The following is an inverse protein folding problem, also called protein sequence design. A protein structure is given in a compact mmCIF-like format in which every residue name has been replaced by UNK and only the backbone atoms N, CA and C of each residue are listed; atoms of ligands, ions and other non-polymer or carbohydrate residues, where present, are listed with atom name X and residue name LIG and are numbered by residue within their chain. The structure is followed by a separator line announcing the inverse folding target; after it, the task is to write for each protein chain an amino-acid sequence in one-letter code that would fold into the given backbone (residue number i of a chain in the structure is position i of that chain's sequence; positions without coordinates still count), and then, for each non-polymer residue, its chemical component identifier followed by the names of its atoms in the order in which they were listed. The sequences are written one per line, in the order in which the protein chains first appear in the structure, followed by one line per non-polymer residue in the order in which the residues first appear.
data_IF_660164812129
#
_entry.id   IF_660164812129
#
_cell.length_a   1.000
_cell.length_b   1.000
_cell.length_c   1.000
_cell.angle_alpha   90.00
_cell.angle_beta   90.00
_cell.angle_gamma   90.00
#
_symmetry.space_group_name_H-M   'P 1'
#
loop_
_entity.id
_entity.type
_entity.pdbx_description
1 polymer ?
#
# COMPACT_ATOMS: atom_id res chain seq x y z
N UNK A 1 24.89 -21.28 5.09
CA UNK A 1 23.56 -20.90 4.09
C UNK A 1 23.03 -20.41 5.40
N UNK A 2 22.34 -19.60 5.14
CA UNK A 2 21.13 -18.71 5.68
C UNK A 2 20.03 -19.28 5.96
N UNK A 3 19.59 -19.58 7.45
CA UNK A 3 18.34 -20.69 7.16
C UNK A 3 16.61 -19.81 6.37
N UNK A 4 15.56 -20.91 5.94
CA UNK A 4 14.55 -20.00 5.18
C UNK A 4 13.95 -19.06 6.62
N UNK A 5 14.21 -19.71 7.66
CA UNK A 5 13.12 -18.72 8.91
C UNK A 5 13.99 -17.88 8.92
N UNK A 6 15.52 -17.64 8.79
CA UNK A 6 16.17 -16.64 9.40
C UNK A 6 15.80 -15.34 8.15
N UNK A 7 15.97 -15.59 6.88
CA UNK A 7 15.04 -14.73 5.88
C UNK A 7 14.04 -14.72 6.13
N UNK A 8 12.98 -15.08 6.74
CA UNK A 8 11.93 -14.65 6.54
C UNK A 8 11.92 -13.63 8.14
N UNK A 9 12.11 -14.25 8.96
CA UNK A 9 13.01 -13.27 9.96
C UNK A 9 13.18 -11.54 9.93
N UNK A 10 14.20 -11.58 8.53
CA UNK A 10 15.66 -10.70 8.40
C UNK A 10 14.80 -10.16 7.54
N UNK A 11 13.59 -10.03 6.61
CA UNK A 11 12.81 -9.87 5.90
C UNK A 11 11.44 -9.09 6.64
N UNK A 12 11.03 -9.77 7.77
CA UNK A 12 10.10 -9.12 8.39
C UNK A 12 10.41 -7.65 8.96
N UNK A 13 12.04 -8.30 9.68
CA UNK A 13 12.55 -6.89 10.64
C UNK A 13 12.84 -5.67 9.67
N UNK A 14 13.47 -6.19 8.55
CA UNK A 14 13.52 -4.98 7.44
C UNK A 14 12.52 -4.07 6.84
N UNK A 15 11.04 -5.07 6.63
CA UNK A 15 9.85 -3.99 6.60
C UNK A 15 9.32 -3.33 7.70
N UNK A 16 9.15 -4.07 8.50
CA UNK A 16 9.28 -2.73 10.35
C UNK A 16 9.85 -2.03 10.25
N UNK A 17 11.59 -2.07 10.29
CA UNK A 17 12.27 -0.68 10.24
C UNK A 17 12.06 0.16 9.47
N UNK A 18 11.84 -0.10 8.02
CA UNK A 18 11.42 0.70 6.72
C UNK A 18 9.98 1.34 7.04
N UNK A 19 8.85 0.92 7.12
CA UNK A 19 7.83 1.17 8.02
C UNK A 19 7.65 2.53 8.44
N UNK A 20 8.61 2.56 9.90
CA UNK A 20 8.73 3.38 10.71
C UNK A 20 9.44 4.15 10.00
N UNK A 21 11.02 4.04 9.13
CA UNK A 21 11.20 5.15 8.98
C UNK A 21 10.61 6.19 7.86
N UNK A 22 9.82 5.97 7.07
CA UNK A 22 9.23 6.29 6.17
C UNK A 22 7.87 6.88 7.07
N UNK A 23 7.61 6.43 8.26
CA UNK A 23 6.09 7.36 8.75
C UNK A 23 6.73 8.39 9.49
N UNK A 24 8.02 8.11 10.36
CA UNK A 24 8.77 9.78 10.89
C UNK A 24 9.23 10.59 10.10
N UNK A 25 9.63 10.09 8.74
CA UNK A 25 9.49 11.11 7.56
C UNK A 25 8.09 11.81 7.12
N UNK A 26 7.36 11.06 7.10
CA UNK A 26 5.72 11.76 6.40
C UNK A 26 5.63 12.42 8.19
N UNK A 27 5.60 12.54 9.02
CA UNK A 27 5.78 13.12 9.88
C UNK A 27 5.85 14.61 9.92
N UNK A 28 7.32 14.90 9.74
CA UNK A 28 7.90 16.00 9.01
C UNK A 28 7.61 16.81 7.95
N UNK A 29 7.58 16.12 6.97
CA UNK A 29 7.32 16.63 5.67
C UNK A 29 6.14 16.94 5.46
N UNK A 30 4.97 16.51 5.90
CA UNK A 30 3.39 16.89 5.87
C UNK A 30 2.29 16.62 4.26
N UNK A 31 2.95 17.11 3.29
CA UNK A 31 2.61 17.18 2.05
C UNK A 31 3.55 17.34 1.14
N UNK A 32 4.32 16.42 0.19
CA UNK A 32 5.36 16.53 -0.69
C UNK A 32 5.05 16.23 -2.60
N UNK A 33 5.06 16.75 -3.22
CA UNK A 33 4.63 16.81 -4.30
C UNK A 33 5.62 16.28 -5.27
N UNK A 34 6.61 16.74 -4.79
CA UNK A 34 7.70 16.28 -5.60
C UNK A 34 8.40 14.49 -4.44
N UNK A 35 7.72 14.33 -4.02
CA UNK A 35 8.61 12.83 -2.91
C UNK A 35 8.92 11.71 -4.09
N UNK A 36 10.21 11.30 -3.90
CA UNK A 36 10.46 9.77 -4.92
C UNK A 36 9.98 8.81 -4.66
N UNK A 37 9.15 8.42 -3.86
CA UNK A 37 8.54 7.06 -3.30
C UNK A 37 7.70 6.49 -3.97
N UNK A 38 7.13 7.20 -4.93
CA UNK A 38 6.81 6.73 -6.22
C UNK A 38 7.63 5.97 -7.65
N UNK A 39 8.74 6.49 -7.39
CA UNK A 39 9.76 6.10 -8.02
C UNK A 39 10.20 4.72 -7.55
N UNK A 40 10.53 4.89 -6.05
CA UNK A 40 10.80 3.62 -5.29
C UNK A 40 9.31 2.17 -5.73
N UNK A 41 8.51 3.17 -5.66
CA UNK A 41 7.36 1.56 -5.72
C UNK A 41 7.40 1.28 -7.19
N UNK A 42 7.85 2.06 -8.37
CA UNK A 42 8.32 1.71 -9.46
C UNK A 42 9.16 0.44 -9.97
N UNK A 43 10.13 0.98 -8.57
CA UNK A 43 11.85 0.02 -9.00
C UNK A 43 11.48 -1.52 -7.86
N UNK A 44 10.72 -1.08 -6.86
CA UNK A 44 10.55 -2.33 -6.08
C UNK A 44 9.35 -3.41 -6.80
N UNK A 45 8.09 -3.16 -7.55
CA UNK A 45 7.37 -3.71 -9.04
C UNK A 45 9.12 -4.34 -9.53
N UNK A 46 9.63 -3.85 -10.32
CA UNK A 46 10.59 -4.35 -10.87
C UNK A 46 11.41 -5.55 -10.35
N UNK A 47 12.04 -5.28 -8.99
CA UNK A 47 12.70 -5.63 -8.53
C UNK A 47 11.89 -6.74 -8.29
N UNK A 48 10.97 -7.30 -7.85
CA UNK A 48 9.86 -8.08 -7.30
C UNK A 48 9.96 -9.13 -8.49
N UNK A 49 9.68 -8.30 -9.57
CA UNK A 49 9.58 -9.26 -11.25
C UNK A 49 10.53 -9.95 -11.41
N UNK A 50 11.73 -8.98 -11.21
CA UNK A 50 12.76 -9.92 -12.14
C UNK A 50 13.45 -11.06 -11.22
N UNK A 51 13.42 -10.21 -9.80
CA UNK A 51 13.59 -11.45 -8.64
C UNK A 51 12.89 -12.81 -8.25
N UNK A 52 12.32 -12.63 -8.80
CA UNK A 52 11.24 -14.31 -8.97
C UNK A 52 11.00 -14.88 -9.83
N UNK A 53 11.52 -14.30 -11.71
CA UNK A 53 11.88 -14.65 -12.67
C UNK A 53 13.66 -15.52 -12.52
N UNK A 54 14.08 -14.54 -11.91
CA UNK A 54 16.18 -15.41 -11.74
C UNK A 54 16.24 -16.12 -10.61
N UNK A 55 15.53 -16.69 -9.14
CA UNK A 55 16.09 -16.92 -8.71
C UNK A 55 15.55 -18.62 -8.46
N UNK A 56 14.68 -19.02 -9.48
CA UNK A 56 13.80 -20.03 -9.42
C UNK A 56 12.76 -20.64 -8.15
N UNK A 57 13.26 -22.05 -7.73
CA UNK A 57 12.75 -22.52 -6.57
C UNK A 57 13.48 -22.20 -5.16
N UNK A 58 14.47 -21.14 -5.42
CA UNK A 58 15.20 -20.72 -4.05
C UNK A 58 14.35 -20.36 -3.62
N UNK A 59 13.56 -19.25 -3.72
CA UNK A 59 13.13 -18.04 -2.85
C UNK A 59 11.80 -18.91 -2.90
N UNK A 60 11.15 -19.05 -1.95
CA UNK A 60 9.39 -18.99 -1.56
C UNK A 60 8.58 -17.66 -1.94
N UNK A 61 7.43 -18.23 -2.11
CA UNK A 61 6.38 -17.13 -1.95
C UNK A 61 6.26 -16.37 -1.54
N UNK A 62 6.80 -16.96 -0.27
CA UNK A 62 6.47 -15.86 1.21
C UNK A 62 7.60 -14.98 1.55
N UNK A 63 8.20 -15.06 0.84
CA UNK A 63 9.82 -13.72 0.84
C UNK A 63 8.87 -12.63 0.33
N UNK A 64 8.30 -13.01 -1.02
CA UNK A 64 7.97 -11.90 -2.20
C UNK A 64 6.22 -11.46 -1.23
N UNK A 65 5.75 -12.06 -0.54
CA UNK A 65 4.58 -11.78 0.10
C UNK A 65 4.59 -10.11 0.89
N UNK A 66 6.06 -9.94 2.00
CA UNK A 66 6.54 -9.38 2.49
C UNK A 66 6.60 -7.69 1.59
N UNK A 67 7.94 -8.06 0.35
CA UNK A 67 8.07 -7.04 -0.44
C UNK A 67 6.92 -6.36 -0.70
N UNK A 68 6.14 -7.21 -1.04
CA UNK A 68 4.38 -6.92 -2.01
C UNK A 68 3.59 -5.85 -0.39
N UNK A 69 3.70 -5.92 0.56
CA UNK A 69 3.16 -5.75 1.80
C UNK A 69 3.73 -4.22 1.76
N UNK A 70 5.03 -4.39 1.67
CA UNK A 70 6.12 -2.87 1.33
C UNK A 70 5.99 -2.26 0.16
N UNK A 71 5.46 -2.58 -0.92
CA UNK A 71 5.43 -1.69 -2.01
C UNK A 71 4.00 -0.91 -1.39
N UNK A 72 2.72 -1.86 -1.47
CA UNK A 72 1.64 -1.39 -1.65
C UNK A 72 1.35 -0.23 -0.46
N UNK A 73 2.22 -0.57 1.27
CA UNK A 73 2.22 0.30 2.13
C UNK A 73 2.65 1.79 1.32
N UNK A 74 3.71 1.95 0.83
CA UNK A 74 4.66 3.06 0.39
C UNK A 74 3.91 3.64 -1.06
N UNK A 75 2.90 2.99 -1.53
CA UNK A 75 1.75 3.30 -2.38
C UNK A 75 1.05 4.40 -1.83
N UNK A 76 0.68 3.49 -0.73
CA UNK A 76 -0.26 4.53 0.14
C UNK A 76 0.34 5.56 0.70
N UNK A 77 1.49 5.35 1.37
CA UNK A 77 2.23 6.50 1.56
C UNK A 77 2.51 7.49 0.95
N UNK A 78 3.16 7.48 -0.05
CA UNK A 78 2.96 8.34 -1.59
C UNK A 78 1.74 9.13 -2.08
N UNK A 79 0.34 8.47 -1.70
CA UNK A 79 -0.97 8.79 -1.88
C UNK A 79 -1.78 9.74 -1.06
N UNK A 80 -0.92 9.65 0.11
CA UNK A 80 -1.35 10.55 1.57
C UNK A 80 -0.23 12.01 1.42
N UNK A 81 0.77 11.66 0.54
CA UNK A 81 1.90 12.99 0.52
C UNK A 81 1.33 13.85 -0.63
N UNK A 82 1.10 13.18 -1.73
CA UNK A 82 0.62 13.96 -2.77
C UNK A 82 -0.84 14.84 -2.93
N UNK A 83 -1.09 15.95 -3.38
CA UNK A 83 -1.95 16.56 -2.60
C UNK A 83 -2.80 16.01 -3.96
N UNK A 84 -4.07 15.89 -3.77
CA UNK A 84 -5.61 15.50 -4.14
C UNK A 84 -5.49 16.00 -5.92
N UNK A 85 -5.47 17.08 -5.84
CA UNK A 85 -5.35 17.54 -7.32
C UNK A 85 -4.34 18.06 -8.05
N UNK A 86 -3.08 17.43 -7.62
CA UNK A 86 -2.18 17.33 -8.13
C UNK A 86 -1.68 16.23 -9.14
N UNK A 87 -1.31 16.31 -10.22
CA UNK A 87 -1.13 14.93 -11.58
C UNK A 87 -0.20 13.88 -11.34
N UNK A 88 0.70 13.68 -9.84
CA UNK A 88 1.12 13.04 -9.27
C UNK A 88 0.50 11.94 -8.62
N UNK A 89 -0.74 12.03 -8.74
CA UNK A 89 -1.67 11.49 -8.16
C UNK A 89 -2.37 9.95 -8.92
N UNK A 90 -2.75 11.01 -10.22
CA UNK A 90 -3.14 9.92 -11.32
C UNK A 90 -1.49 9.21 -11.97
N UNK A 91 -0.27 9.96 -11.49
CA UNK A 91 1.01 8.61 -11.73
C UNK A 91 1.03 7.81 -11.10
N UNK A 92 0.75 8.01 -9.92
CA UNK A 92 0.69 6.75 -8.84
C UNK A 92 -0.65 5.81 -9.13
N UNK A 93 -1.70 6.41 -9.33
CA UNK A 93 -2.72 5.33 -9.81
C UNK A 93 -2.29 5.00 -11.37
N UNK A 94 -1.46 5.47 -12.27
CA UNK A 94 -1.48 4.77 -13.61
C UNK A 94 -0.19 3.80 -13.26
N UNK A 95 0.53 3.72 -12.00
CA UNK A 95 1.61 2.80 -11.92
C UNK A 95 0.93 1.59 -11.00
N UNK A 96 0.11 1.79 -10.56
CA UNK A 96 -0.69 0.65 -9.84
C UNK A 96 -1.90 -0.36 -11.11
N UNK A 97 -2.27 0.64 -11.86
CA UNK A 97 -2.63 0.08 -13.06
C UNK A 97 -1.90 -0.74 -13.83
N UNK A 98 -0.37 0.00 -14.20
CA UNK A 98 0.36 -0.53 -15.20
C UNK A 98 0.81 -2.15 -14.42
N UNK A 99 1.14 -1.93 -12.63
CA UNK A 99 1.53 -3.23 -12.63
C UNK A 99 0.55 -4.32 -12.45
N UNK A 100 -0.62 -4.01 -12.88
CA UNK A 100 -1.66 -5.16 -13.21
C UNK A 100 -1.48 -5.50 -14.48
N UNK A 101 -1.10 -4.70 -15.66
CA UNK A 101 -1.11 -4.72 -16.67
C UNK A 101 0.17 -5.40 -17.06
N UNK A 102 1.38 -5.74 -16.40
CA UNK A 102 2.13 -6.39 -16.14
C UNK A 102 1.81 -8.09 -16.49
N UNK A 103 0.35 -8.45 -15.92
CA UNK A 103 -0.40 -9.61 -16.27
C UNK A 103 0.65 -10.85 -15.48
N UNK A 104 0.37 -12.37 -15.80
CA UNK A 104 0.73 -13.53 -14.96
C UNK A 104 2.15 -13.12 -14.57
N UNK A 105 2.94 -13.19 -13.65
CA UNK A 105 4.18 -13.58 -13.46
C UNK A 105 4.92 -15.34 -13.56
N UNK A 106 6.12 -15.46 -14.34
CA UNK A 106 6.08 -16.76 -14.55
C UNK A 106 7.44 -17.23 -13.92
N UNK A 107 7.56 -18.31 -13.09
CA UNK A 107 9.29 -18.47 -13.53
C UNK A 107 9.23 -19.80 -13.79
N UNK A 108 10.69 -20.44 -14.27
CA UNK A 108 10.95 -22.12 -14.42
C UNK A 108 10.91 -22.83 -13.22
N UNK A 109 10.27 -23.78 -13.68
CA UNK A 109 9.80 -25.04 -12.16
C UNK A 109 11.16 -25.59 -11.95
N UNK A 110 12.37 -25.56 -13.06
CA UNK A 110 13.09 -26.94 -13.36
C UNK A 110 14.36 -26.56 -12.45
N UNK A 111 15.02 -27.23 -11.98
CA UNK A 111 16.69 -27.24 -11.76
C UNK A 111 17.48 -27.12 -13.16
N UNK A 112 18.74 -26.69 -13.10
CA UNK A 112 19.73 -26.33 -13.92
C UNK A 112 19.94 -27.69 -15.18
N UNK A 113 19.40 -29.02 -14.65
CA UNK A 113 19.39 -29.72 -15.41
C UNK A 113 18.17 -30.21 -16.45
N UNK A 114 16.90 -29.45 -15.98
CA UNK A 114 15.72 -30.10 -16.43
C UNK A 114 15.75 -28.60 -17.69
N UNK A 115 16.37 -27.52 -17.69
CA UNK A 115 16.33 -26.59 -18.66
C UNK A 115 16.84 -26.98 -19.99
N UNK A 116 17.43 -28.53 -20.60
CA UNK A 116 17.50 -29.28 -21.67
C UNK A 116 16.05 -29.69 -21.89
N UNK A 117 14.68 -29.61 -21.50
CA UNK A 117 13.80 -29.78 -21.93
C UNK A 117 13.18 -29.19 -22.68
N UNK A 118 12.47 -29.74 -24.35
CA UNK A 118 11.72 -28.66 -25.45
C UNK A 118 10.48 -27.71 -24.47
N UNK A 119 9.64 -28.54 -23.33
CA UNK A 119 8.63 -27.81 -22.39
C UNK A 119 8.98 -27.79 -21.29
N UNK A 120 9.47 -26.57 -20.66
CA UNK A 120 10.20 -25.95 -19.13
C UNK A 120 8.82 -25.92 -18.70
N UNK A 121 8.26 -26.69 -17.64
CA UNK A 121 7.53 -26.54 -16.97
C UNK A 121 7.30 -24.91 -15.81
N UNK A 122 6.62 -24.37 -16.24
CA UNK A 122 6.24 -22.61 -15.79
C UNK A 122 5.69 -22.87 -14.32
N UNK A 123 6.06 -22.20 -13.32
CA UNK A 123 5.06 -21.68 -12.19
C UNK A 123 4.73 -20.22 -12.20
N UNK A 124 3.47 -20.38 -11.50
CA UNK A 124 2.79 -18.80 -11.34
C UNK A 124 2.92 -18.87 -10.69
N UNK A 125 3.37 -17.10 -10.09
CA UNK A 125 3.38 -16.41 -9.00
C UNK A 125 2.32 -16.29 -8.57
N UNK A 126 1.50 -16.62 -7.58
CA UNK A 126 0.74 -16.78 -6.62
C UNK A 126 0.70 -17.20 -5.14
N UNK A 127 0.25 -15.96 -4.61
CA UNK A 127 -0.04 -15.85 -3.17
C UNK A 127 -1.56 -16.83 -2.70
N UNK A 128 -1.43 -16.65 -1.55
CA UNK A 128 -2.81 -16.89 -0.79
C UNK A 128 -4.23 -15.63 -1.08
N UNK A 129 -3.60 -14.91 -1.81
CA UNK A 129 -5.11 -13.74 -2.16
C UNK A 129 -4.81 -13.52 -3.73
N UNK A 130 -4.02 -14.88 -4.42
CA UNK A 130 -4.02 -14.61 -5.80
C UNK A 130 -2.83 -14.50 -6.53
N UNK A 131 -2.75 -14.01 -7.93
CA UNK A 131 -1.67 -13.87 -8.47
C UNK A 131 -1.14 -12.39 -8.36
N UNK A 132 0.26 -12.34 -8.13
CA UNK A 132 0.91 -11.10 -7.66
C UNK A 132 0.38 -9.53 -8.05
N UNK A 133 0.91 -10.23 -9.93
CA UNK A 133 0.29 -8.91 -10.62
C UNK A 133 -1.18 -8.39 -11.10
N UNK A 134 -1.87 -9.84 -11.95
CA UNK A 134 -3.06 -9.18 -12.23
C UNK A 134 -3.89 -9.07 -11.22
N UNK A 135 -4.23 -9.72 -9.85
CA UNK A 135 -4.62 -9.72 -9.20
C UNK A 135 -4.55 -8.78 -7.44
N UNK A 136 -3.18 -7.96 -7.73
CA UNK A 136 -2.40 -6.93 -6.68
C UNK A 136 -3.10 -7.12 -5.27
N UNK A 137 -2.20 -8.52 -4.99
CA UNK A 137 -2.48 -9.14 -3.17
C UNK A 137 -2.14 -8.03 -2.84
N UNK A 138 -3.37 -8.38 -1.37
CA UNK A 138 -2.47 -7.20 -0.30
C UNK A 138 -2.88 -6.17 -0.33
N UNK A 139 -3.56 -5.09 -1.55
CA UNK A 139 -3.30 -3.87 -1.44
C UNK A 139 -4.66 -3.26 -1.08
N UNK A 140 -5.75 -4.08 -1.15
CA UNK A 140 -6.84 -3.69 -0.29
C UNK A 140 -6.77 -3.38 1.28
N UNK A 141 -6.06 -4.37 1.81
CA UNK A 141 -5.77 -4.76 3.26
C UNK A 141 -5.01 -3.40 3.77
N UNK A 142 -3.88 -3.38 2.56
CA UNK A 142 -2.93 -2.21 3.69
C UNK A 142 -4.38 -0.52 2.92
N UNK A 143 -4.35 -0.76 2.54
CA UNK A 143 -5.61 0.77 1.80
C UNK A 143 -6.61 1.03 3.30
N UNK A 144 -7.38 -0.55 3.84
CA UNK A 144 -8.19 -0.39 4.88
C UNK A 144 -7.43 -0.36 6.13
N UNK A 145 -5.45 -0.43 6.37
CA UNK A 145 -5.35 -0.23 7.74
C UNK A 145 -5.23 0.76 7.48
N UNK A 146 -4.44 1.90 6.63
CA UNK A 146 -4.58 3.18 6.56
C UNK A 146 -5.84 4.09 6.67
N UNK A 147 -6.53 3.56 6.05
CA UNK A 147 -7.59 4.70 6.45
C UNK A 147 -8.34 4.16 7.97
N UNK A 148 -8.09 3.06 8.86
CA UNK A 148 -8.89 2.70 10.13
C UNK A 148 -7.62 3.30 10.88
N UNK A 149 -6.76 4.05 10.76
CA UNK A 149 -5.57 5.34 11.36
C UNK A 149 -6.04 6.70 10.92
N UNK A 150 -7.21 6.73 9.88
CA UNK A 150 -7.67 8.37 9.63
C UNK A 150 -7.36 8.85 10.19
N UNK A 151 -8.12 8.88 11.77
CA UNK A 151 -8.52 9.44 12.68
C UNK A 151 -7.41 10.72 13.43
N UNK A 152 -6.34 9.52 13.32
CA UNK A 152 -5.01 9.94 14.03
C UNK A 152 -3.91 10.91 12.86
N UNK A 153 -4.47 11.13 11.58
CA UNK A 153 -3.58 12.00 10.26
C UNK A 153 -4.50 12.96 10.03
N UNK A 154 -3.47 14.01 9.60
CA UNK A 154 -4.32 15.53 8.86
C UNK A 154 -5.23 15.13 8.04
N UNK A 155 -6.19 16.13 8.02
CA UNK A 155 -7.27 15.93 7.04
C UNK A 155 -6.91 16.10 5.99
N UNK A 156 -5.94 16.99 5.36
CA UNK A 156 -5.36 17.00 4.06
C UNK A 156 -4.66 15.71 3.96
N UNK A 157 -4.06 15.03 4.47
CA UNK A 157 -3.56 13.55 4.29
C UNK A 157 -4.66 12.69 4.30
N UNK A 158 -6.19 12.94 4.97
CA UNK A 158 -7.59 12.09 4.36
C UNK A 158 -7.72 12.77 3.24
N UNK A 159 -7.74 13.62 2.96
CA UNK A 159 -8.43 13.78 1.42
C UNK A 159 -7.53 13.31 0.02
N UNK A 160 -6.37 13.47 0.79
CA UNK A 160 -5.63 13.10 -0.50
C UNK A 160 -5.88 11.30 -0.40
N UNK A 161 -5.93 10.75 0.55
CA UNK A 161 -5.92 9.58 0.74
C UNK A 161 -7.13 9.22 0.06
N UNK A 162 -8.37 9.90 0.25
CA UNK A 162 -9.68 9.34 -0.45
C UNK A 162 -9.39 9.47 -1.74
N UNK A 163 -9.18 10.73 -2.03
CA UNK A 163 -8.70 10.91 -3.46
C UNK A 163 -8.36 9.56 -4.63
N UNK A 164 -7.35 9.16 -3.84
CA UNK A 164 -6.40 8.30 -4.75
C UNK A 164 -7.43 6.85 -4.02
N UNK A 165 -7.93 6.33 -3.44
CA UNK A 165 -8.84 5.38 -3.24
C UNK A 165 -9.61 5.16 -4.16
N UNK A 166 -10.64 6.27 -4.62
CA UNK A 166 -11.39 6.98 -5.38
C UNK A 166 -11.26 7.08 -6.90
N UNK A 167 -10.13 7.22 -7.21
CA UNK A 167 -9.40 6.91 -8.54
C UNK A 167 -9.13 5.28 -8.94
N UNK A 168 -8.34 4.73 -8.04
CA UNK A 168 -8.50 3.25 -8.08
C UNK A 168 -9.64 2.61 -8.98
N UNK A 169 -10.51 3.02 -7.83
CA UNK A 169 -12.36 2.11 -7.84
C UNK A 169 -12.17 2.61 -9.13
N UNK A 170 -12.21 4.01 -9.79
CA UNK A 170 -12.98 4.54 -11.16
C UNK A 170 -12.23 3.92 -12.54
N UNK A 171 -11.06 3.17 -12.04
CA UNK A 171 -10.27 2.54 -12.95
C UNK A 171 -10.22 0.65 -12.74
N UNK A 172 -10.62 0.41 -12.29
CA UNK A 172 -11.35 -1.17 -11.55
C UNK A 172 -10.45 -1.72 -11.25
N UNK A 173 -9.25 -1.11 -10.54
CA UNK A 173 -7.95 -1.75 -9.81
C UNK A 173 -9.24 -2.40 -8.88
N UNK A 174 -9.11 -3.92 -8.40
CA UNK A 174 -9.53 -4.66 -7.37
C UNK A 174 -11.00 -4.53 -6.96
N UNK A 175 -11.53 -4.39 -8.09
CA UNK A 175 -13.26 -4.93 -8.54
C UNK A 175 -13.81 -5.73 -8.00
N UNK A 176 -14.73 -6.17 -7.04
CA UNK A 176 -15.18 -5.06 -6.40
C UNK A 176 -15.10 -4.84 -5.15
N UNK A 177 -13.81 -5.45 -4.88
CA UNK A 177 -12.90 -4.97 -3.05
C UNK A 177 -12.81 -3.47 -2.95
N UNK A 178 -12.33 -2.61 -3.62
CA UNK A 178 -11.66 -1.47 -3.48
C UNK A 178 -13.39 -0.58 -3.84
N UNK A 179 -14.29 -0.77 -4.38
CA UNK A 179 -15.69 0.04 -4.11
C UNK A 179 -15.95 -0.18 -3.02
N UNK A 180 -16.15 -1.72 -2.34
CA UNK A 180 -16.60 -1.99 -0.99
C UNK A 180 -15.95 -0.80 0.30
N UNK A 181 -14.41 -0.45 -0.43
CA UNK A 181 -13.91 -0.47 0.85
C UNK A 181 -14.40 1.56 0.19
N UNK A 182 -14.43 2.25 -0.46
CA UNK A 182 -15.25 3.31 -0.58
C UNK A 182 -16.13 3.53 -0.09
N UNK A 183 -17.45 2.63 -0.26
CA UNK A 183 -18.77 2.52 0.37
C UNK A 183 -18.57 1.98 2.16
N UNK A 184 -17.27 1.61 2.70
CA UNK A 184 -17.11 1.52 4.07
C UNK A 184 -16.74 3.19 4.40
N UNK A 185 -16.27 3.86 3.95
CA UNK A 185 -14.91 4.77 4.05
C UNK A 185 -16.46 6.03 4.18
N UNK A 186 -17.36 5.83 3.02
CA UNK A 186 -18.99 6.86 3.18
C UNK A 186 -19.23 7.02 4.36
N UNK A 187 -19.72 5.55 4.89
CA UNK A 187 -20.86 5.00 5.29
C UNK A 187 -19.94 5.64 6.96
N UNK A 188 -18.58 5.27 7.27
CA UNK A 188 -18.17 5.70 8.33
C UNK A 188 -17.82 7.50 8.35
N UNK A 189 -17.63 7.78 7.60
CA UNK A 189 -17.75 9.37 7.23
C UNK A 189 -18.83 10.16 7.67
N UNK A 190 -20.30 9.73 6.64
CA UNK A 190 -21.73 10.39 6.87
C UNK A 190 -22.34 10.00 8.35
N UNK A 191 -22.25 8.30 9.01
CA UNK A 191 -23.09 7.66 9.16
C UNK A 191 -22.52 7.76 11.02
N UNK A 192 -21.04 8.03 10.94
CA UNK A 192 -20.41 7.98 12.46
C UNK A 192 -20.79 9.09 12.81
N UNK A 193 -21.56 9.36 14.30
CA UNK A 193 -21.61 10.46 15.04
C UNK A 193 -20.01 11.11 15.58
N UNK A 194 -19.90 11.95 14.92
CA UNK A 194 -18.92 13.14 15.31
C UNK A 194 -19.08 14.32 15.87
N UNK A 195 -18.71 15.08 17.20
CA UNK A 195 -18.75 15.77 17.97
C UNK A 195 -18.51 17.15 16.86
N UNK A 196 -19.53 18.18 17.23
CA UNK A 196 -19.19 19.24 15.81
C UNK A 196 -18.31 20.28 17.10
N UNK A 197 -18.30 20.13 18.33
CA UNK A 197 -17.58 21.15 18.89
C UNK A 197 -16.27 20.59 19.60
N UNK A 198 -14.99 20.45 19.53
CA UNK A 198 -14.10 20.04 20.53
C UNK A 198 -14.22 21.41 21.63
N UNK A 199 -14.47 20.67 23.11
CA UNK A 199 -15.09 21.68 24.21
C UNK A 199 -13.63 22.26 24.45
N UNK A 200 -14.00 23.65 23.81
CA UNK A 200 -13.28 25.04 24.26
C UNK A 200 -14.27 25.27 25.70
N UNK A 201 -13.82 24.32 26.85
CA UNK A 201 -14.74 25.02 28.14
C UNK A 201 -15.10 26.28 27.66
N UNK A 202 -16.18 26.71 28.08
CA UNK A 202 -17.08 27.63 28.19
C UNK A 202 -16.90 28.14 29.29
N UNK A 203 -15.81 28.80 29.68
CA UNK A 203 -15.44 29.58 31.04
C UNK A 203 -16.70 30.35 31.37
N UNK A 204 -17.61 29.82 32.33
CA UNK A 204 -18.63 30.46 33.09
C UNK A 204 -18.17 31.65 34.04
N UNK A 205 -17.30 32.89 33.71
CA UNK A 205 -17.33 33.62 34.48
C UNK A 205 -18.01 34.45 34.18
N UNK A 206 -19.46 34.27 35.11
CA UNK A 206 -20.16 35.58 35.23
C UNK A 206 -20.87 35.41 36.47
N UNK A 207 -20.47 35.20 38.09
CA UNK A 207 -20.66 36.03 38.89
C UNK A 207 -20.56 37.16 39.72
N UNK A 208 -20.59 38.52 39.13
CA UNK A 208 -20.67 39.88 39.50
C UNK A 208 -20.64 39.99 41.33
N UNK A 209 -19.91 40.21 41.74
CA UNK A 209 -20.14 40.73 43.35
C UNK A 209 -20.30 41.99 43.10
N UNK A 210 -21.86 41.90 43.60
CA UNK A 210 -22.42 43.46 44.37
C UNK A 210 -22.46 42.97 45.65
N UNK A 211 -22.64 44.44 46.40
CA UNK A 211 -22.20 44.41 48.22
C UNK A 211 -23.27 44.56 49.04
#
# INVERSE_FOLDING_TARGET
MTSLNDKLKSRSEFHILHKNALDAELVQTGSDDSNTLWQQVRLLTRNIASRYAQTGRTHPIALYEYDLHELWYMCVQSARLIAAEHPAQDRLVSQVLHTREIGVLFRKSGNAKEEERDDPELEIASTSDGNIWSDLPFLVEEIRAAWTLSPSIPTVQRHNLSAFIARLASVGVRDPELCLVGLWILRDTLETPRPLISGAEASSHDSESEP
#
